data_IF_832099584343
#
_entry.id   IF_832099584343
#
_cell.length_a   1.000
_cell.length_b   1.000
_cell.length_c   1.000
_cell.angle_alpha   90.00
_cell.angle_beta   90.00
_cell.angle_gamma   90.00
#
_symmetry.space_group_name_H-M   'P 1'
#
loop_
_entity.id
_entity.type
_entity.pdbx_description
1 polymer ?
#
# COMPACT_ATOMS: atom_id res chain seq x y z
N UNK A 1 40.10 -44.40 -16.66
CA UNK A 1 38.93 -43.29 -15.65
C UNK A 1 38.62 -42.15 -16.57
N UNK A 2 37.55 -42.45 -17.11
CA UNK A 2 36.53 -40.75 -17.32
C UNK A 2 35.97 -40.03 -16.68
N UNK A 3 36.68 -38.56 -17.25
CA UNK A 3 36.16 -37.18 -16.84
C UNK A 3 35.02 -37.25 -16.69
N UNK A 4 34.46 -36.77 -15.82
CA UNK A 4 32.57 -36.69 -15.40
C UNK A 4 32.69 -35.32 -15.65
N UNK A 5 31.67 -34.80 -16.75
CA UNK A 5 31.32 -33.53 -17.62
C UNK A 5 30.87 -32.73 -16.81
N UNK A 6 31.75 -31.70 -16.89
CA UNK A 6 31.33 -29.92 -16.02
C UNK A 6 29.85 -29.69 -16.40
N UNK A 7 28.87 -29.60 -14.78
CA UNK A 7 27.33 -28.61 -15.75
C UNK A 7 27.49 -27.78 -16.17
N UNK A 8 26.91 -27.22 -17.17
CA UNK A 8 26.90 -26.75 -17.86
C UNK A 8 26.07 -25.16 -16.94
N UNK A 9 26.54 -23.85 -17.00
CA UNK A 9 25.60 -22.99 -16.49
C UNK A 9 24.58 -22.86 -17.01
N UNK A 10 23.47 -22.71 -15.92
CA UNK A 10 21.81 -22.67 -16.23
C UNK A 10 21.46 -21.34 -16.13
N UNK A 11 21.48 -21.04 -17.54
CA UNK A 11 20.99 -19.76 -18.30
C UNK A 11 19.76 -18.91 -17.36
N UNK A 12 19.85 -17.87 -17.63
CA UNK A 12 19.30 -17.00 -17.03
C UNK A 12 17.74 -16.66 -17.81
N UNK A 13 17.37 -18.14 -18.53
CA UNK A 13 15.71 -18.84 -18.33
C UNK A 13 15.17 -19.17 -17.53
N UNK A 14 15.91 -19.96 -16.48
CA UNK A 14 15.18 -20.68 -15.71
C UNK A 14 14.80 -19.51 -14.43
N UNK A 15 15.53 -18.60 -14.37
CA UNK A 15 15.12 -17.81 -13.08
C UNK A 15 14.25 -16.82 -13.70
N UNK A 16 13.30 -17.14 -14.80
CA UNK A 16 12.32 -15.66 -15.37
C UNK A 16 10.59 -16.95 -15.07
N UNK A 17 11.20 -17.77 -15.23
CA UNK A 17 9.61 -18.97 -15.32
C UNK A 17 9.44 -19.00 -13.36
N UNK A 18 10.34 -19.33 -12.72
CA UNK A 18 10.44 -19.09 -11.46
C UNK A 18 9.85 -17.85 -10.63
N UNK A 19 10.17 -16.58 -11.67
CA UNK A 19 9.51 -15.42 -10.80
C UNK A 19 8.45 -15.01 -11.15
N UNK A 20 7.80 -15.92 -12.56
CA UNK A 20 6.08 -15.41 -12.72
C UNK A 20 5.31 -16.74 -12.12
N UNK A 21 6.01 -18.07 -11.50
CA UNK A 21 5.21 -19.16 -10.57
C UNK A 21 5.41 -18.76 -9.28
N UNK A 22 5.86 -17.18 -8.71
CA UNK A 22 6.29 -16.89 -7.28
C UNK A 22 4.59 -16.99 -6.70
N UNK A 23 4.79 -16.97 -5.51
CA UNK A 23 3.44 -16.77 -4.83
C UNK A 23 2.92 -15.14 -4.59
N UNK A 24 4.10 -14.25 -4.72
CA UNK A 24 3.48 -12.54 -4.46
C UNK A 24 3.03 -12.34 -6.33
N UNK A 25 3.08 -13.21 -7.16
CA UNK A 25 2.73 -13.06 -8.51
C UNK A 25 1.85 -13.46 -8.73
N UNK A 26 1.55 -15.09 -8.52
CA UNK A 26 0.57 -16.14 -8.88
C UNK A 26 -0.60 -15.49 -7.80
N UNK A 27 -2.07 -14.89 -8.36
CA UNK A 27 -2.64 -14.31 -8.13
C UNK A 27 -3.91 -15.51 -8.42
N UNK A 28 -3.95 -16.66 -8.70
CA UNK A 28 -5.00 -17.78 -8.67
C UNK A 28 -4.59 -19.04 -8.78
N UNK A 29 -5.34 -20.06 -8.10
CA UNK A 29 -5.03 -21.45 -8.53
C UNK A 29 -4.30 -21.72 -7.08
N UNK A 30 -3.53 -22.99 -7.28
CA UNK A 30 -2.89 -23.74 -5.56
C UNK A 30 -1.49 -23.05 -5.52
N UNK A 31 -1.55 -22.59 -4.47
CA UNK A 31 -0.10 -22.16 -3.88
C UNK A 31 0.82 -23.58 -4.17
N UNK A 32 2.35 -22.92 -4.25
CA UNK A 32 3.42 -24.06 -5.04
C UNK A 32 3.75 -24.85 -3.29
N UNK A 33 4.08 -26.15 -3.90
CA UNK A 33 4.00 -27.06 -2.56
C UNK A 33 5.30 -27.50 -2.28
N UNK A 34 6.52 -26.49 -2.87
CA UNK A 34 7.72 -26.55 -2.22
C UNK A 34 8.05 -26.26 -0.77
N UNK A 35 8.91 -27.15 -0.51
CA UNK A 35 8.94 -26.60 0.71
C UNK A 35 9.30 -25.58 1.74
N UNK A 36 9.60 -24.11 0.95
CA UNK A 36 9.69 -23.18 0.99
C UNK A 36 8.76 -22.27 1.63
N UNK A 37 7.65 -22.17 0.49
CA UNK A 37 6.16 -22.35 0.36
C UNK A 37 5.28 -23.01 1.43
N UNK A 38 5.81 -24.34 2.08
CA UNK A 38 5.25 -25.00 3.56
C UNK A 38 5.75 -24.42 4.52
N UNK A 39 7.05 -23.43 4.61
CA UNK A 39 7.37 -23.05 5.41
C UNK A 39 7.09 -21.62 6.02
N UNK A 40 6.62 -20.98 5.23
CA UNK A 40 5.80 -19.66 4.75
C UNK A 40 5.04 -19.49 6.23
N UNK A 41 5.07 -18.63 6.83
CA UNK A 41 3.84 -18.30 8.34
C UNK A 41 2.75 -17.87 7.55
N UNK A 42 1.83 -18.31 8.84
CA UNK A 42 0.31 -18.54 7.98
C UNK A 42 -0.56 -17.07 8.75
N UNK A 43 -1.44 -16.67 7.55
CA UNK A 43 -2.39 -15.53 8.38
C UNK A 43 -1.51 -14.53 8.99
N UNK A 44 -0.65 -13.86 8.07
CA UNK A 44 0.50 -12.73 8.68
C UNK A 44 -0.40 -11.45 8.33
N UNK A 45 -0.44 -10.58 9.71
CA UNK A 45 -0.67 -9.35 9.43
C UNK A 45 0.51 -8.75 10.28
N UNK A 46 0.76 -7.52 9.48
CA UNK A 46 2.12 -6.65 10.29
C UNK A 46 1.56 -5.37 10.56
N UNK A 47 1.01 -4.52 11.73
CA UNK A 47 0.93 -3.43 12.42
C UNK A 47 1.99 -2.52 11.88
N UNK A 48 1.87 -1.11 10.82
CA UNK A 48 2.72 -0.50 10.52
C UNK A 48 2.65 1.18 11.36
N UNK A 49 1.68 0.97 12.33
CA UNK A 49 1.38 2.57 12.83
C UNK A 49 0.61 3.30 12.11
N UNK A 50 0.28 3.37 10.79
CA UNK A 50 -0.83 3.79 10.13
C UNK A 50 -1.61 3.09 9.99
N UNK A 51 -1.83 1.47 10.49
CA UNK A 51 -2.64 0.55 9.63
C UNK A 51 -1.86 -0.89 9.84
N UNK A 52 -2.69 -1.78 9.46
CA UNK A 52 -2.23 -3.10 9.04
C UNK A 52 -1.86 -3.66 7.77
N UNK A 53 -0.65 -4.10 7.57
CA UNK A 53 -0.44 -4.72 6.11
C UNK A 53 -0.53 -6.08 6.66
N UNK A 54 -1.35 -6.47 5.54
CA UNK A 54 -2.45 -7.77 5.52
C UNK A 54 -1.63 -8.76 4.65
N UNK A 55 -0.65 -9.44 4.43
CA UNK A 55 0.09 -10.30 3.96
C UNK A 55 -1.52 -11.45 2.95
N UNK A 56 -2.01 -11.30 2.26
CA UNK A 56 -3.38 -12.30 1.79
C UNK A 56 -2.53 -13.15 1.30
N UNK A 57 -1.56 -13.45 0.32
CA UNK A 57 -1.27 -14.83 -0.31
C UNK A 57 -0.68 -15.60 0.72
N UNK A 58 -0.52 -15.47 2.24
CA UNK A 58 -0.49 -15.77 4.06
C UNK A 58 -1.47 -16.48 4.09
N UNK A 59 -3.07 -16.14 3.57
CA UNK A 59 -3.48 -16.75 4.24
C UNK A 59 -4.68 -17.50 3.13
N UNK A 60 -4.76 -18.88 3.93
CA UNK A 60 -5.63 -20.22 2.59
C UNK A 60 -6.74 -20.03 2.23
N UNK A 61 -7.71 -19.25 3.48
CA UNK A 61 -8.79 -18.88 3.08
C UNK A 61 -9.78 -17.26 3.04
N UNK A 62 -9.97 -16.83 1.43
CA UNK A 62 -9.94 -15.29 1.12
C UNK A 62 -10.70 -14.75 2.22
N UNK A 63 -12.04 -15.81 2.90
CA UNK A 63 -12.88 -15.06 4.39
C UNK A 63 -12.16 -14.35 5.40
N UNK A 64 -10.91 -14.80 5.75
CA UNK A 64 -10.36 -14.60 6.52
C UNK A 64 -9.31 -13.36 6.45
N UNK A 65 -9.14 -13.07 5.06
CA UNK A 65 -8.49 -11.60 4.65
C UNK A 65 -9.66 -10.88 4.75
N UNK A 66 -11.22 -10.57 4.39
CA UNK A 66 -11.84 -9.67 4.36
C UNK A 66 -12.44 -9.94 5.72
N UNK A 67 -12.18 -10.93 6.94
CA UNK A 67 -12.69 -10.54 8.72
C UNK A 67 -11.43 -9.25 8.67
N UNK A 68 -9.81 -9.82 8.51
CA UNK A 68 -9.16 -9.16 9.14
C UNK A 68 -9.24 -7.70 8.34
N UNK A 69 -9.40 -7.46 7.56
CA UNK A 69 -9.54 -6.03 6.81
C UNK A 69 -10.53 -4.97 7.48
N UNK A 70 -12.05 -6.58 7.94
CA UNK A 70 -13.35 -5.73 8.63
C UNK A 70 -12.76 -5.19 10.43
N UNK A 71 -11.84 -5.68 10.59
CA UNK A 71 -11.11 -5.65 11.97
C UNK A 71 -10.47 -4.16 12.15
N UNK A 72 -10.52 -3.37 11.29
CA UNK A 72 -9.80 -2.00 10.95
C UNK A 72 -10.19 -1.13 11.74
N UNK A 73 -9.69 -0.65 12.89
CA UNK A 73 -9.94 0.41 13.62
C UNK A 73 -10.36 2.10 13.75
N UNK A 74 -11.11 2.75 14.12
CA UNK A 74 -10.97 3.73 13.23
C UNK A 74 -9.54 4.74 13.40
N UNK A 75 -9.55 5.34 12.41
CA UNK A 75 -8.31 6.43 12.10
C UNK A 75 -7.42 5.61 11.87
N UNK A 76 -7.71 4.25 11.62
CA UNK A 76 -6.28 3.60 10.68
C UNK A 76 -6.37 3.32 9.40
N UNK A 77 -5.17 3.14 8.47
CA UNK A 77 -5.46 2.31 7.08
C UNK A 77 -5.87 1.07 6.62
N UNK A 78 -5.87 0.07 7.29
CA UNK A 78 -5.10 -1.10 6.59
C UNK A 78 -5.20 -1.59 4.83
N UNK A 79 -4.13 -2.62 4.58
CA UNK A 79 -4.40 -2.61 3.28
C UNK A 79 -3.75 -3.86 3.34
N UNK A 80 -4.96 -4.76 2.14
CA UNK A 80 -4.13 -6.34 1.87
C UNK A 80 -3.51 -6.61 0.86
N UNK A 81 -2.65 -6.86 1.02
CA UNK A 81 -1.46 -6.96 -0.26
C UNK A 81 -1.17 -8.00 -0.61
N UNK A 82 -0.70 -8.90 -2.14
CA UNK A 82 -0.85 -9.97 -2.58
C UNK A 82 -1.76 -10.97 -2.70
N UNK A 83 -3.10 -10.25 -2.90
CA UNK A 83 -4.32 -10.95 -2.75
C UNK A 83 -4.20 -12.00 -3.97
N UNK A 84 -5.06 -13.38 -3.47
CA UNK A 84 -5.43 -14.60 -4.30
C UNK A 84 -6.71 -14.22 -4.55
N UNK A 85 -7.10 -14.79 -5.80
CA UNK A 85 -8.00 -14.78 -6.17
C UNK A 85 -9.26 -13.23 -5.81
N UNK A 86 -8.90 -12.19 -6.25
CA UNK A 86 -8.98 -10.65 -5.39
C UNK A 86 -10.99 -10.39 -5.84
N UNK A 87 -11.47 -10.96 -6.39
CA UNK A 87 -13.30 -11.01 -6.73
C UNK A 87 -14.23 -12.06 -5.61
N UNK A 88 -12.99 -12.89 -5.27
CA UNK A 88 -13.09 -13.67 -4.58
C UNK A 88 -13.09 -13.58 -2.72
N UNK A 89 -12.26 -13.08 -2.41
CA UNK A 89 -11.80 -11.76 -0.81
C UNK A 89 -13.15 -10.87 -1.52
N UNK A 90 -13.33 -10.16 -1.86
CA UNK A 90 -14.02 -9.29 -1.85
C UNK A 90 -15.60 -9.51 -2.12
N UNK A 91 -15.86 -10.69 -2.63
CA UNK A 91 -17.22 -11.11 -2.58
C UNK A 91 -17.62 -11.57 -1.01
N UNK A 92 -16.77 -11.95 0.09
CA UNK A 92 -17.11 -11.97 1.25
C UNK A 92 -17.77 -10.67 2.35
N UNK A 93 -17.20 -9.68 2.08
CA UNK A 93 -17.56 -8.19 2.51
C UNK A 93 -18.18 -7.18 1.32
N UNK A 94 -18.73 -7.55 0.33
CA UNK A 94 -18.77 -6.31 -0.88
C UNK A 94 -19.22 -5.02 -0.50
N UNK A 95 -20.21 -4.83 0.58
CA UNK A 95 -20.09 -3.52 0.98
C UNK A 95 -19.36 -2.88 1.87
N UNK A 96 -18.24 -3.81 2.53
CA UNK A 96 -17.80 -3.12 3.34
C UNK A 96 -16.13 -3.08 2.63
N UNK A 97 -16.07 -3.78 1.70
CA UNK A 97 -14.43 -4.07 1.23
C UNK A 97 -14.45 -3.30 -0.67
N UNK A 98 -13.22 -2.55 -0.86
CA UNK A 98 -13.06 -2.79 -2.59
C UNK A 98 -11.67 -2.68 -3.18
N UNK A 99 -11.57 -2.86 -3.97
CA UNK A 99 -10.61 -3.24 -4.86
C UNK A 99 -9.65 -1.84 -4.73
N UNK A 100 -8.71 -1.73 -4.50
CA UNK A 100 -7.94 -0.62 -4.07
C UNK A 100 -7.16 -0.07 -5.87
N UNK A 101 -7.52 0.72 -6.31
CA UNK A 101 -7.29 1.56 -7.23
C UNK A 101 -5.87 2.07 -7.79
N UNK A 102 -4.35 1.05 -6.75
CA UNK A 102 -3.47 1.14 -6.86
C UNK A 102 -2.53 0.22 -8.49
N UNK A 103 -1.84 0.31 -8.43
CA UNK A 103 -0.64 -0.05 -8.97
C UNK A 103 0.71 -0.41 -8.13
N UNK A 104 0.67 -2.34 -8.15
CA UNK A 104 1.64 -2.69 -7.63
C UNK A 104 3.28 -2.01 -8.46
N UNK A 105 4.27 -1.81 -8.10
CA UNK A 105 5.70 -1.92 -8.50
C UNK A 105 6.49 -2.82 -7.80
N UNK A 106 7.58 -3.38 -8.69
CA UNK A 106 8.46 -4.15 -8.19
C UNK A 106 10.00 -3.90 -8.91
N UNK A 107 10.66 -3.53 -7.93
CA UNK A 107 12.14 -3.64 -7.65
C UNK A 107 12.76 -4.36 -7.58
N UNK A 108 13.41 -5.30 -8.52
CA UNK A 108 14.53 -6.22 -8.38
C UNK A 108 15.67 -5.95 -7.98
N UNK A 109 15.85 -6.03 -6.91
CA UNK A 109 17.52 -6.65 -5.96
C UNK A 109 18.78 -6.32 -6.89
N UNK A 110 18.59 -7.51 -7.43
CA UNK A 110 19.62 -7.51 -8.16
C UNK A 110 20.12 -6.97 -9.31
N UNK A 111 18.81 -6.20 -10.06
CA UNK A 111 18.89 -4.92 -10.63
C UNK A 111 19.25 -3.76 -10.71
N UNK A 112 19.18 -3.19 -8.94
CA UNK A 112 19.19 -2.20 -8.64
C UNK A 112 21.04 -1.80 -8.67
N UNK A 113 20.90 -0.27 -8.98
CA UNK A 113 22.54 0.15 -9.32
C UNK A 113 22.57 1.41 -8.43
N UNK A 114 23.47 1.37 -7.91
CA UNK A 114 23.50 2.55 -6.94
C UNK A 114 23.82 4.16 -7.89
N UNK A 115 23.23 4.99 -7.24
CA UNK A 115 23.95 6.59 -7.84
C UNK A 115 25.19 6.77 -7.23
N UNK A 116 25.68 7.76 -8.52
CA UNK A 116 27.12 8.08 -8.40
C UNK A 116 26.97 9.32 -7.85
N UNK A 117 25.93 10.06 -7.47
CA UNK A 117 25.46 11.21 -7.05
C UNK A 117 25.07 11.11 -5.72
N UNK A 118 25.77 11.88 -4.54
CA UNK A 118 24.97 11.22 -2.87
C UNK A 118 23.57 12.84 -3.41
N UNK A 119 23.15 12.44 -2.44
CA UNK A 119 22.41 13.52 -1.81
C UNK A 119 22.97 14.56 -1.69
N UNK A 120 22.57 15.70 -1.44
CA UNK A 120 23.04 17.44 -0.64
C UNK A 120 22.52 18.28 0.14
N UNK A 121 22.31 18.56 0.78
CA UNK A 121 21.66 19.47 2.25
C UNK A 121 20.90 18.54 3.05
N UNK A 122 20.84 17.24 2.77
CA UNK A 122 20.39 16.39 3.98
C UNK A 122 20.74 14.69 3.75
N UNK A 123 20.46 13.81 5.32
CA UNK A 123 21.08 12.66 5.11
C UNK A 123 20.02 11.67 5.75
N UNK A 124 20.10 10.68 5.27
CA UNK A 124 18.68 8.87 5.26
C UNK A 124 19.32 8.92 6.00
N UNK A 125 18.35 8.43 7.59
CA UNK A 125 19.13 7.73 8.59
C UNK A 125 18.16 7.09 9.19
N UNK A 126 18.09 6.41 10.55
CA UNK A 126 17.01 5.92 11.40
C UNK A 126 16.78 6.96 11.79
N UNK A 127 15.35 7.32 12.86
CA UNK A 127 15.30 8.11 13.79
C UNK A 127 15.91 8.12 15.33
N UNK A 128 16.50 8.47 15.66
CA UNK A 128 17.27 9.14 17.17
C UNK A 128 16.32 8.94 18.36
N UNK A 129 15.32 10.01 18.46
CA UNK A 129 14.80 10.50 19.56
C UNK A 129 13.50 10.42 19.29
N UNK A 130 12.49 10.62 20.31
CA UNK A 130 10.73 10.14 20.44
C UNK A 130 10.55 11.73 19.64
N UNK A 131 11.43 13.05 19.86
CA UNK A 131 11.03 14.19 18.75
C UNK A 131 10.88 14.15 17.62
N UNK A 132 11.40 13.11 16.94
CA UNK A 132 12.03 13.06 15.94
C UNK A 132 10.67 12.50 15.20
N UNK A 133 10.14 11.36 15.77
CA UNK A 133 8.84 11.01 15.61
C UNK A 133 7.66 11.58 15.64
N UNK A 134 7.30 12.50 16.30
CA UNK A 134 6.93 14.18 16.49
C UNK A 134 6.65 14.69 14.94
N UNK A 135 7.86 15.13 14.45
CA UNK A 135 8.22 15.80 13.16
C UNK A 135 7.53 14.33 12.11
N UNK A 136 7.88 13.36 11.86
CA UNK A 136 7.41 12.53 11.01
C UNK A 136 5.54 12.63 11.35
N UNK A 137 5.01 12.25 12.19
CA UNK A 137 3.68 13.05 11.99
C UNK A 137 3.16 14.49 11.47
N UNK A 138 3.83 14.97 12.02
CA UNK A 138 3.89 16.48 11.23
C UNK A 138 3.80 16.61 9.72
N UNK A 139 5.16 15.74 8.96
CA UNK A 139 4.87 15.51 7.44
C UNK A 139 3.77 14.65 6.88
N UNK A 140 3.27 13.41 7.89
CA UNK A 140 2.40 12.80 7.43
C UNK A 140 0.77 13.39 7.37
N UNK A 141 0.33 14.21 8.28
CA UNK A 141 -0.28 15.08 8.65
C UNK A 141 -0.70 16.50 7.33
N UNK A 142 0.87 17.00 7.47
CA UNK A 142 0.85 17.79 6.32
C UNK A 142 0.56 17.35 4.93
N UNK A 143 0.62 16.55 4.45
CA UNK A 143 0.31 15.60 3.80
C UNK A 143 -0.89 14.86 3.45
N UNK A 144 -2.25 15.13 4.37
CA UNK A 144 -3.11 14.29 4.52
C UNK A 144 -2.94 12.51 4.67
N UNK A 145 -2.16 11.64 5.16
CA UNK A 145 -2.04 11.23 5.40
C UNK A 145 -2.22 10.31 6.79
N UNK A 146 -2.38 9.24 7.36
CA UNK A 146 -2.91 8.91 9.00
C UNK A 146 -0.75 8.72 9.28
N UNK A 147 -1.15 9.43 10.60
CA UNK A 147 -0.04 9.25 11.53
C UNK A 147 0.06 8.28 12.03
N UNK A 148 1.74 7.60 12.41
CA UNK A 148 2.03 6.87 13.64
C UNK A 148 0.87 7.20 14.72
N UNK A 149 0.15 6.14 15.25
CA UNK A 149 0.28 6.00 16.29
C UNK A 149 1.19 6.58 17.37
N UNK A 150 0.74 6.72 18.81
CA UNK A 150 1.53 7.67 19.79
C UNK A 150 2.38 6.89 19.91
N UNK A 151 4.07 7.17 20.15
CA UNK A 151 4.88 5.58 20.46
C UNK A 151 5.33 4.84 19.56
N UNK A 152 4.18 4.48 18.55
CA UNK A 152 4.70 3.11 17.98
C UNK A 152 6.01 3.19 17.27
N UNK A 153 6.28 4.54 16.69
CA UNK A 153 7.33 4.52 16.09
C UNK A 153 8.69 4.61 16.88
N UNK A 154 9.34 4.74 17.92
CA UNK A 154 9.62 4.79 18.51
C UNK A 154 9.79 3.43 19.57
N UNK A 155 8.84 3.10 19.94
CA UNK A 155 8.96 1.41 19.98
C UNK A 155 9.16 0.55 19.09
N UNK A 156 8.98 0.81 17.66
CA UNK A 156 9.49 0.26 17.06
C UNK A 156 10.42 0.14 15.75
N UNK A 157 11.74 1.11 16.49
CA UNK A 157 12.73 1.65 15.99
C UNK A 157 13.55 0.87 15.68
N UNK A 158 13.79 -0.23 16.47
CA UNK A 158 14.96 -1.56 16.34
C UNK A 158 14.24 -2.93 15.96
N UNK A 159 13.05 -2.74 15.03
CA UNK A 159 12.24 -3.71 14.95
C UNK A 159 13.46 -4.62 13.78
N UNK A 160 12.96 -6.25 13.35
CA UNK A 160 13.59 -6.91 12.33
C UNK A 160 12.89 -6.71 11.41
N UNK A 161 11.25 -6.21 11.59
CA UNK A 161 10.38 -6.64 10.35
C UNK A 161 10.30 -5.39 9.50
N UNK A 162 10.13 -4.17 10.64
CA UNK A 162 9.94 -2.52 10.40
C UNK A 162 10.53 -2.08 10.38
N UNK A 163 11.37 -1.15 8.99
CA UNK A 163 12.38 -0.29 8.91
C UNK A 163 11.64 1.03 8.49
N UNK A 164 12.38 1.86 9.18
CA UNK A 164 11.83 3.60 8.94
C UNK A 164 13.22 4.18 8.57
N UNK A 165 13.27 4.91 8.03
CA UNK A 165 13.99 6.17 7.70
C UNK A 165 13.45 6.97 7.05
N UNK A 166 14.32 8.09 7.86
CA UNK A 166 13.98 9.52 8.04
C UNK A 166 15.07 10.05 7.14
N UNK A 167 14.55 11.78 6.12
CA UNK A 167 15.20 12.16 5.92
C UNK A 167 15.69 13.31 6.74
N UNK A 168 17.08 13.86 6.99
CA UNK A 168 17.20 15.32 7.85
C UNK A 168 17.60 16.08 7.30
N UNK A 169 17.51 16.95 7.05
CA UNK A 169 18.01 18.20 6.49
C UNK A 169 19.34 18.49 7.46
N UNK A 170 20.39 18.63 6.92
CA UNK A 170 22.13 18.90 7.75
C UNK A 170 21.73 20.27 8.55
N UNK A 171 21.08 21.66 7.80
CA UNK A 171 21.70 22.84 8.24
C UNK A 171 20.47 23.26 9.72
N UNK A 172 19.38 22.13 9.46
CA UNK A 172 18.56 22.83 10.97
C UNK A 172 18.37 21.45 11.50
N UNK A 173 18.58 20.10 11.35
CA UNK A 173 18.51 19.14 11.70
C UNK A 173 16.97 18.44 11.77
N UNK A 174 15.91 19.47 11.05
CA UNK A 174 14.58 18.81 10.83
C UNK A 174 14.52 17.71 10.02
N UNK A 175 13.10 16.98 10.43
CA UNK A 175 13.27 16.05 9.77
C UNK A 175 11.84 16.38 8.27
N UNK A 176 12.28 15.79 6.84
CA UNK A 176 12.13 16.47 5.96
C UNK A 176 11.40 15.64 5.02
N UNK A 177 11.51 13.70 5.67
CA UNK A 177 11.20 13.16 4.43
C UNK A 177 10.80 11.90 5.52
N UNK A 178 10.37 10.90 4.76
CA UNK A 178 9.77 9.99 5.74
C UNK A 178 9.67 8.50 4.73
N UNK A 179 9.93 7.03 4.92
CA UNK A 179 9.53 6.12 4.52
C UNK A 179 9.64 5.15 5.73
N UNK A 180 9.18 4.17 4.94
CA UNK A 180 8.96 2.68 6.35
C UNK A 180 9.14 1.48 5.17
N UNK A 181 9.68 0.84 5.36
CA UNK A 181 9.62 -0.60 5.06
C UNK A 181 9.88 -1.85 5.47
N UNK A 182 8.94 -3.03 5.51
CA UNK A 182 8.45 -4.25 5.93
C UNK A 182 9.65 -5.29 5.09
N UNK A 183 10.20 -5.83 5.86
CA UNK A 183 11.45 -7.05 5.10
C UNK A 183 10.45 -8.72 5.55
N UNK A 184 10.09 -9.20 4.54
CA UNK A 184 8.73 -10.00 4.24
C UNK A 184 9.62 -11.55 4.78
N UNK A 185 10.75 -11.57 4.45
CA UNK A 185 11.50 -12.37 4.85
C UNK A 185 11.69 -12.92 6.68
N UNK A 186 11.92 -11.73 7.16
CA UNK A 186 11.66 -11.46 8.76
C UNK A 186 9.95 -11.39 9.09
N UNK A 187 9.48 -11.30 8.37
CA UNK A 187 7.50 -10.98 8.93
C UNK A 187 7.15 -12.76 8.80
N UNK A 188 7.36 -13.67 7.79
CA UNK A 188 6.38 -14.69 7.50
C UNK A 188 7.39 -16.03 6.55
N UNK A 189 8.59 -15.66 7.04
CA UNK A 189 9.09 -16.37 6.06
C UNK A 189 9.39 -16.57 4.35
N UNK A 190 9.48 -15.46 3.98
CA UNK A 190 8.67 -15.64 2.86
C UNK A 190 9.64 -16.35 1.67
N UNK A 191 8.65 -16.97 1.12
CA UNK A 191 9.57 -17.99 -0.30
C UNK A 191 10.01 -17.30 -1.07
N UNK A 192 9.72 -16.24 -1.44
CA UNK A 192 10.14 -15.12 -2.56
C UNK A 192 10.90 -14.56 -2.10
N UNK A 193 11.57 -14.29 -0.93
CA UNK A 193 12.24 -13.54 -0.32
C UNK A 193 12.25 -11.91 -0.32
N UNK A 194 10.96 -11.48 -0.65
CA UNK A 194 10.95 -10.26 -0.37
C UNK A 194 10.88 -9.22 0.34
N UNK A 195 10.59 -7.94 -0.28
CA UNK A 195 10.38 -6.85 1.11
C UNK A 195 9.71 -5.75 0.65
N UNK A 196 9.42 -4.64 0.87
CA UNK A 196 7.95 -3.65 0.48
C UNK A 196 8.73 -2.53 0.89
N UNK A 197 8.02 -1.10 0.34
CA UNK A 197 7.99 -0.01 0.28
C UNK A 197 6.69 0.82 0.91
N UNK A 198 6.24 1.36 2.00
CA UNK A 198 5.40 2.17 2.50
C UNK A 198 5.82 3.27 2.85
N UNK A 199 4.27 4.46 2.94
CA UNK A 199 4.01 5.62 3.52
C UNK A 199 5.36 6.18 3.33
N UNK A 200 5.57 6.67 1.85
CA UNK A 200 6.69 7.67 1.60
C UNK A 200 6.10 8.80 1.83
N UNK A 201 6.56 10.12 2.16
CA UNK A 201 6.56 11.24 2.18
C UNK A 201 7.63 12.25 2.41
N UNK A 202 7.36 13.17 1.82
CA UNK A 202 8.44 14.70 2.03
C UNK A 202 7.96 15.29 2.35
N UNK A 203 8.29 16.34 3.53
CA UNK A 203 7.53 17.27 4.05
C UNK A 203 7.75 18.63 3.00
N UNK A 204 5.89 18.97 2.43
CA UNK A 204 5.92 20.18 1.54
C UNK A 204 6.59 21.52 1.65
N UNK A 205 7.03 21.58 2.67
CA UNK A 205 8.21 22.59 3.12
C UNK A 205 9.48 22.76 2.39
N UNK A 206 9.38 21.71 2.48
CA UNK A 206 11.10 21.50 2.11
C UNK A 206 11.73 21.92 0.40
N UNK A 207 12.26 22.84 0.40
CA UNK A 207 12.88 23.24 -0.75
C UNK A 207 14.13 22.21 -1.44
N UNK A 208 14.50 21.42 -1.02
CA UNK A 208 15.74 20.21 -1.25
C UNK A 208 14.93 19.77 -2.19
N UNK A 209 15.30 19.08 -3.22
CA UNK A 209 15.43 18.21 -4.22
C UNK A 209 15.70 16.79 -3.67
N UNK A 210 14.95 16.02 -4.84
CA UNK A 210 15.41 14.32 -4.60
C UNK A 210 15.31 13.40 -3.52
N UNK A 211 14.71 14.15 -2.18
CA UNK A 211 14.73 13.46 -0.77
C UNK A 211 13.67 12.20 -1.09
N UNK A 212 12.66 12.20 -1.94
CA UNK A 212 11.42 11.35 -2.07
C UNK A 212 12.71 10.11 -2.86
N UNK A 213 13.35 10.13 -3.76
CA UNK A 213 13.91 9.36 -4.68
C UNK A 213 15.54 8.77 -3.58
N UNK A 214 16.01 9.90 -3.05
CA UNK A 214 16.91 9.21 -2.05
C UNK A 214 16.48 8.23 -0.82
N UNK A 215 15.39 8.65 -0.04
CA UNK A 215 14.76 7.29 0.98
C UNK A 215 14.39 6.08 0.11
N UNK A 216 13.84 6.24 -1.03
CA UNK A 216 13.66 5.10 -1.74
C UNK A 216 14.66 4.34 -2.01
N UNK A 217 16.06 4.47 -2.26
CA UNK A 217 17.12 3.79 -2.73
C UNK A 217 18.15 3.12 -1.59
N UNK A 218 17.62 4.29 -0.42
CA UNK A 218 18.46 3.75 1.19
C UNK A 218 17.59 2.90 1.17
N UNK A 219 16.36 1.96 1.44
CA UNK A 219 15.32 1.56 1.28
C UNK A 219 15.87 0.34 0.47
N UNK A 220 15.95 0.22 -0.56
CA UNK A 220 16.74 -0.37 -1.40
C UNK A 220 17.63 -1.07 -1.09
N UNK A 221 18.64 -0.23 -0.78
CA UNK A 221 20.46 -0.44 -0.37
C UNK A 221 20.34 -1.41 0.97
N UNK A 222 19.06 -1.30 1.72
CA UNK A 222 19.20 -1.50 3.11
C UNK A 222 18.61 -2.81 2.98
N UNK A 223 18.14 -3.14 1.74
CA UNK A 223 17.60 -4.59 1.50
C UNK A 223 18.04 -5.10 1.09
N UNK A 224 18.96 -4.83 -0.07
CA UNK A 224 20.14 -5.28 -0.77
C UNK A 224 20.88 -5.95 0.16
N UNK A 225 21.35 -4.91 1.11
CA UNK A 225 22.30 -5.54 1.98
C UNK A 225 21.71 -6.55 3.34
N UNK A 226 20.54 -6.90 3.56
CA UNK A 226 19.76 -7.73 3.81
C UNK A 226 19.59 -8.91 3.30
N UNK A 227 20.03 -8.72 1.79
CA UNK A 227 19.63 -10.06 1.08
C UNK A 227 18.42 -10.15 0.06
N UNK A 228 17.46 -9.80 0.22
CA UNK A 228 16.67 -9.30 -0.37
C UNK A 228 16.20 -9.67 -1.74
N UNK A 229 15.24 -10.62 -2.75
CA UNK A 229 15.39 -10.30 -4.03
C UNK A 229 14.20 -9.61 -4.55
N UNK A 230 13.34 -8.93 -3.76
CA UNK A 230 12.95 -7.56 -4.44
C UNK A 230 12.85 -6.51 -3.13
N UNK A 231 12.02 -5.65 -4.11
CA UNK A 231 11.26 -4.56 -2.92
C UNK A 231 9.98 -3.80 -3.91
N UNK A 232 8.73 -4.68 -3.46
CA UNK A 232 7.80 -4.28 -3.67
C UNK A 232 6.95 -2.71 -3.48
N UNK A 233 5.72 -1.65 -3.94
CA UNK A 233 5.21 -0.93 -3.09
C UNK A 233 3.79 -0.62 -4.27
N UNK A 234 2.92 -0.22 -3.39
CA UNK A 234 1.46 -0.28 -4.08
C UNK A 234 1.16 1.55 -3.92
N UNK A 235 1.05 2.62 -5.05
CA UNK A 235 1.10 3.79 -5.87
C UNK A 235 -0.26 3.79 -6.31
N UNK A 236 -1.02 4.96 -5.81
CA UNK A 236 -2.52 5.57 -6.85
C UNK A 236 -2.74 5.72 -8.57
N UNK A 237 -3.32 4.94 -8.70
CA UNK A 237 -2.62 4.75 -10.62
C UNK A 237 -2.88 6.24 -10.91
N UNK A 238 -3.90 7.35 -10.24
CA UNK A 238 -3.40 8.40 -10.57
C UNK A 238 -2.04 9.41 -10.28
N UNK A 239 -1.25 8.95 -9.52
CA UNK A 239 -0.17 9.66 -9.10
C UNK A 239 0.44 9.42 -9.85
N UNK A 240 0.79 10.11 -11.30
CA UNK A 240 1.32 10.13 -12.14
C UNK A 240 2.79 10.34 -11.78
N UNK A 241 3.35 11.39 -10.62
CA UNK A 241 4.76 11.90 -10.53
C UNK A 241 5.31 10.97 -9.35
N UNK A 242 4.28 10.12 -8.42
CA UNK A 242 5.00 9.23 -7.95
C UNK A 242 5.80 8.03 -8.95
N UNK A 243 4.73 7.06 -10.41
CA UNK A 243 4.85 6.38 -11.16
C UNK A 243 5.82 7.19 -11.82
N UNK A 244 6.30 7.81 -12.25
CA UNK A 244 7.96 8.43 -13.07
C UNK A 244 8.82 8.17 -12.16
N UNK A 245 8.79 8.25 -11.21
CA UNK A 245 9.76 8.22 -9.75
C UNK A 245 10.09 6.84 -9.88
N UNK A 246 8.86 5.97 -9.69
CA UNK A 246 9.18 4.35 -9.21
C UNK A 246 10.08 3.78 -10.82
N UNK A 247 9.43 4.47 -12.16
CA UNK A 247 9.91 3.91 -13.24
C UNK A 247 11.22 3.84 -13.79
N UNK A 248 12.07 5.72 -13.08
CA UNK A 248 13.41 6.14 -13.22
C UNK A 248 13.72 5.42 -12.14
N UNK A 249 13.23 5.08 -11.04
CA UNK A 249 14.56 4.06 -10.72
C UNK A 249 14.62 2.67 -10.64
N UNK A 250 13.77 1.49 -12.12
CA UNK A 250 14.42 1.09 -12.46
C UNK A 250 12.68 -0.18 -11.84
N UNK A 251 11.64 0.42 -11.54
CA UNK A 251 10.90 -0.29 -10.55
C UNK A 251 9.80 -0.87 -12.13
N UNK A 252 9.36 -2.24 -12.19
CA UNK A 252 8.79 -2.57 -12.72
C UNK A 252 7.34 -2.97 -12.35
N UNK A 253 5.99 -2.95 -13.37
CA UNK A 253 4.75 -3.07 -12.87
C UNK A 253 4.11 -4.54 -13.02
N UNK A 254 3.98 -5.29 -11.58
CA UNK A 254 3.50 -6.35 -11.11
C UNK A 254 1.82 -6.57 -11.62
N UNK A 255 1.35 -7.47 -11.71
CA UNK A 255 -0.13 -8.00 -11.62
C UNK A 255 -0.38 -8.48 -9.48
N UNK A 256 -0.05 -7.71 -9.17
CA UNK A 256 -0.28 -7.27 -7.54
C UNK A 256 -1.82 -6.91 -7.17
N UNK A 257 -2.50 -7.34 -6.68
CA UNK A 257 -4.25 -6.78 -6.18
C UNK A 257 -3.64 -6.51 -5.01
N UNK A 258 -4.75 -5.69 -4.84
CA UNK A 258 -4.91 -4.88 -2.78
C UNK A 258 -6.54 -4.87 -2.69
N UNK A 259 -6.65 -4.58 -1.36
CA UNK A 259 -8.28 -4.87 -0.93
C UNK A 259 -8.30 -3.91 0.10
N UNK A 260 -8.85 -3.26 0.69
CA UNK A 260 -8.98 -1.51 1.05
C UNK A 260 -10.64 -2.10 1.91
N UNK A 261 -10.75 -1.36 3.06
CA UNK A 261 -11.83 -0.65 3.51
C UNK A 261 -12.83 0.59 3.18
N UNK A 262 -14.15 0.33 3.13
CA UNK A 262 -14.89 1.44 2.52
C UNK A 262 -14.80 2.23 3.89
N UNK A 263 -14.06 3.24 4.17
CA UNK A 263 -14.53 3.93 5.31
C UNK A 263 -13.78 5.47 5.00
N UNK A 264 -13.82 6.42 5.92
CA UNK A 264 -13.61 7.75 5.54
C UNK A 264 -12.52 8.28 5.12
N UNK A 265 -11.60 7.60 5.28
CA UNK A 265 -10.19 7.88 4.66
C UNK A 265 -10.09 7.59 3.38
N UNK A 266 -10.79 6.40 2.85
CA UNK A 266 -10.91 5.67 1.29
C UNK A 266 -12.24 6.23 0.95
N UNK A 267 -12.60 7.19 1.06
CA UNK A 267 -14.39 7.56 0.36
C UNK A 267 -14.59 7.98 -1.09
N UNK A 268 -13.00 8.68 -1.51
CA UNK A 268 -12.71 9.13 -2.62
C UNK A 268 -12.26 7.99 -3.63
N UNK A 269 -11.68 7.04 -2.92
CA UNK A 269 -11.32 5.67 -3.80
C UNK A 269 -12.76 5.05 -4.28
N UNK A 270 -13.90 4.36 -3.33
CA UNK A 270 -15.10 3.92 -3.78
C UNK A 270 -16.31 4.67 -4.30
N UNK A 271 -16.49 5.98 -4.00
CA UNK A 271 -17.84 6.74 -4.16
C UNK A 271 -17.40 7.40 -5.39
N UNK A 272 -18.20 7.13 -6.57
CA UNK A 272 -18.23 7.68 -7.42
C UNK A 272 -18.04 9.41 -7.70
N UNK A 273 -18.53 9.96 -9.39
CA UNK A 273 -18.21 11.45 -9.00
C UNK A 273 -19.79 12.16 -8.36
N UNK A 274 -19.25 13.57 -7.55
CA UNK A 274 -21.07 13.99 -7.07
C UNK A 274 -21.49 14.73 -8.28
N UNK A 275 -22.76 13.95 -7.92
CA UNK A 275 -24.18 14.79 -8.93
C UNK A 275 -23.37 16.41 -8.94
N UNK A 276 -23.73 16.73 -10.34
CA UNK A 276 -23.58 18.25 -10.64
C UNK A 276 -24.83 18.63 -10.54
N UNK A 277 -25.80 18.88 -9.12
CA UNK A 277 -27.01 19.40 -8.91
C UNK A 277 -27.11 20.31 -7.64
N UNK A 278 -27.30 21.31 -8.07
CA UNK A 278 -27.73 22.76 -6.72
C UNK A 278 -28.79 22.27 -5.91
N UNK A 279 -29.02 21.15 -4.88
CA UNK A 279 -29.75 20.28 -3.69
C UNK A 279 -29.34 21.38 -2.68
N UNK A 280 -30.26 21.23 -1.87
CA UNK A 280 -30.66 22.08 -0.64
C UNK A 280 -29.83 21.30 0.37
N UNK A 281 -29.19 21.66 1.29
CA UNK A 281 -28.62 20.94 2.43
C UNK A 281 -29.13 19.81 3.14
N UNK A 282 -30.07 19.31 3.01
CA UNK A 282 -31.40 18.57 3.52
C UNK A 282 -31.13 16.80 2.77
N UNK A 283 -31.18 17.32 1.49
CA UNK A 283 -31.20 16.81 0.14
C UNK A 283 -29.92 16.03 -0.01
N UNK A 284 -28.86 17.35 0.24
CA UNK A 284 -27.30 16.99 0.46
C UNK A 284 -26.96 15.94 1.03
N UNK A 285 -27.23 15.93 2.29
CA UNK A 285 -27.31 15.11 3.48
C UNK A 285 -27.56 13.55 3.06
N UNK A 286 -29.12 13.65 2.53
CA UNK A 286 -29.42 12.04 2.13
C UNK A 286 -28.80 11.49 1.13
N UNK A 287 -28.67 12.53 -0.19
CA UNK A 287 -27.52 11.77 -1.26
C UNK A 287 -26.49 11.35 -1.22
N UNK A 288 -25.43 12.52 -0.11
CA UNK A 288 -24.01 12.08 0.52
C UNK A 288 -24.00 10.68 1.00
N UNK A 289 -24.91 10.51 1.59
CA UNK A 289 -24.85 9.34 2.87
C UNK A 289 -25.50 8.21 2.00
N UNK A 290 -26.04 8.43 0.59
CA UNK A 290 -26.84 7.22 -0.20
C UNK A 290 -25.80 6.57 -1.16
N UNK A 291 -24.50 7.66 -1.33
CA UNK A 291 -23.81 7.70 -1.94
C UNK A 291 -22.28 6.77 -1.16
N UNK A 292 -22.54 7.11 -0.14
CA UNK A 292 -21.11 6.15 0.68
C UNK A 292 -21.37 5.15 1.08
N UNK A 293 -22.66 4.41 0.81
CA UNK A 293 -23.35 3.16 0.90
C UNK A 293 -23.72 2.82 -0.05
N UNK A 294 -23.08 2.79 -1.43
CA UNK A 294 -23.60 2.61 -2.59
C UNK A 294 -24.39 2.82 -3.51
N UNK A 295 -25.85 3.44 -2.94
CA UNK A 295 -26.72 3.81 -3.46
C UNK A 295 -26.70 4.59 -4.41
N UNK A 296 -27.07 4.06 -5.87
CA UNK A 296 -26.81 5.19 -7.23
C UNK A 296 -27.72 5.96 -6.84
N UNK A 297 -27.33 7.40 -7.05
CA UNK A 297 -28.50 8.69 -7.06
C UNK A 297 -28.67 9.34 -8.27
N UNK A 298 -30.12 9.55 -8.87
CA UNK A 298 -30.41 10.19 -9.78
C UNK A 298 -30.67 11.57 -9.30
N UNK A 299 -30.81 12.72 -9.78
CA UNK A 299 -31.07 14.01 -9.38
C UNK A 299 -32.25 14.49 -10.30
N UNK A 300 -33.89 14.36 -9.94
CA UNK A 300 -34.64 14.45 -10.97
C UNK A 300 -34.84 16.04 -11.36
N UNK A 301 -35.25 16.92 -10.13
CA UNK A 301 -35.43 17.86 -10.38
C UNK A 301 -34.63 18.56 -9.03
N UNK A 302 -34.10 19.55 -8.91
CA UNK A 302 -33.34 20.07 -8.36
C UNK A 302 -33.72 21.01 -7.53
N UNK A 303 -34.56 22.08 -8.17
CA UNK A 303 -35.82 23.40 -7.50
C UNK A 303 -36.86 22.28 -6.54
N UNK A 304 -36.98 21.60 -7.09
CA UNK A 304 -38.08 20.79 -6.38
C UNK A 304 -37.72 19.90 -5.21
N UNK A 305 -36.37 20.04 -5.03
CA UNK A 305 -35.34 19.27 -4.64
C UNK A 305 -35.96 17.38 -4.28
N UNK A 306 -36.38 16.84 -5.95
CA UNK A 306 -36.62 15.46 -6.02
C UNK A 306 -35.43 14.72 -6.61
N UNK A 307 -35.35 13.61 -6.12
CA UNK A 307 -34.10 12.41 -6.19
C UNK A 307 -34.06 11.10 -6.33
N UNK A 308 -33.72 10.29 -7.05
CA UNK A 308 -33.98 8.97 -7.05
C UNK A 308 -33.14 8.56 -6.24
N UNK A 309 -33.40 7.18 -5.52
CA UNK A 309 -32.74 6.38 -4.91
C UNK A 309 -32.81 5.31 -5.49
N UNK A 310 -31.13 4.53 -5.79
CA UNK A 310 -31.59 3.43 -6.68
C UNK A 310 -30.41 2.25 -5.99
N UNK A 311 -31.30 0.65 -5.43
CA UNK A 311 -29.97 -0.27 -5.44
C UNK A 311 -30.69 -1.44 -5.78
N UNK A 312 -29.96 -2.23 -6.42
CA UNK A 312 -30.44 -3.83 -6.46
C UNK A 312 -31.28 -3.70 -7.78
N UNK A 313 -31.59 -2.37 -8.45
CA UNK A 313 -32.34 -2.56 -9.93
C UNK A 313 -33.60 -2.24 -9.08
N UNK A 314 -33.88 -1.40 -8.05
CA UNK A 314 -35.00 -1.42 -7.39
C UNK A 314 -34.75 0.54 -7.21
N UNK A 315 -35.44 1.33 -7.78
CA UNK A 315 -35.88 2.93 -7.40
C UNK A 315 -37.10 2.90 -6.33
N UNK A 316 -36.30 4.24 -5.64
CA UNK A 316 -37.38 4.97 -4.89
C UNK A 316 -37.46 6.29 -4.87
N UNK A 317 -38.51 7.38 -5.62
CA UNK A 317 -38.57 9.27 -5.80
C UNK A 317 -38.75 9.40 -4.22
N UNK A 318 -36.73 10.22 -3.66
CA UNK A 318 -37.61 10.57 -2.90
C UNK A 318 -37.84 11.83 -3.12
N UNK A 319 -38.33 12.91 -2.69
CA UNK A 319 -38.48 14.40 -1.98
C UNK A 319 -38.05 14.51 -0.31
N UNK A 320 -37.30 15.82 -0.19
CA UNK A 320 -36.97 15.93 1.22
C UNK A 320 -38.05 16.29 1.62
N UNK A 321 -38.36 16.47 2.81
CA UNK A 321 -39.87 16.90 3.83
C UNK A 321 -39.11 17.65 5.04
N UNK A 322 -39.11 18.83 4.76
CA UNK A 322 -38.89 19.68 6.05
C UNK A 322 -39.94 19.68 7.12
N UNK A 323 -39.91 18.44 8.12
CA UNK A 323 -40.78 18.43 9.15
C UNK A 323 -40.25 19.97 10.63
#
# INVERSE_FOLDING_TARGET
MARKPTPLPQGHHDHRLDRISSPSLKNWGDMPTNPAAQAMQRDVVVECGWGRLIFAQTFEDPRKVADALRQESPGQRDIAFYLRDPHVALAHAPQELFLDPSHTFRLWVDRYRAPHRRPAGFVVRKIKSPDEAEQVNRIYVGRHMVPFREDFLWANRNSRVLTVLVAVDEASGRIIGVTTGVDHARAFDDPDNGSSLWALAVDPQSSLPGIGEALVRHLAEHYKACGRAFMDLSVMHTNTLAIKLYEKLGFERVPVFTLKNKNSINERLYIGPEPEANLNPYARIIVDEARRRGIAVEVIDEEANYFALSFGGRAIVCRESLS
#
